data_IF_493338871082
#
_entry.id   IF_493338871082
#
_cell.length_a   1.000
_cell.length_b   1.000
_cell.length_c   1.000
_cell.angle_alpha   90.00
_cell.angle_beta   90.00
_cell.angle_gamma   90.00
#
_symmetry.space_group_name_H-M   'P 1'
#
loop_
_entity.id
_entity.type
_entity.pdbx_description
1 polymer ?
#
# COMPACT_ATOMS: atom_id res chain seq x y z
N UNK A 1 -25.80 31.16 27.55
CA UNK A 1 -26.46 29.55 28.28
C UNK A 1 -26.23 28.37 28.30
N UNK A 2 -25.24 27.57 29.22
CA UNK A 2 -24.84 26.60 29.38
C UNK A 2 -25.49 25.77 30.02
N UNK A 3 -25.43 24.65 29.50
CA UNK A 3 -25.28 23.15 30.50
C UNK A 3 -26.06 22.56 30.28
N UNK A 4 -26.84 21.53 30.32
CA UNK A 4 -27.41 20.07 31.14
C UNK A 4 -28.44 19.40 30.30
N UNK A 5 -27.96 18.30 30.44
CA UNK A 5 -28.79 17.06 29.91
C UNK A 5 -28.08 15.55 29.03
N UNK A 6 -27.14 15.11 29.08
CA UNK A 6 -27.23 14.20 30.27
C UNK A 6 -26.22 13.04 30.46
N UNK A 7 -24.80 12.83 31.07
CA UNK A 7 -23.75 12.13 31.71
C UNK A 7 -24.80 10.93 31.87
N UNK A 8 -24.86 10.10 31.87
CA UNK A 8 -24.92 8.68 32.57
C UNK A 8 -25.29 7.73 31.22
N UNK A 9 -24.36 7.34 30.03
CA UNK A 9 -24.42 5.85 29.76
C UNK A 9 -22.86 5.92 30.11
N UNK A 10 -22.36 4.91 31.19
CA UNK A 10 -21.59 5.03 31.36
C UNK A 10 -20.65 3.57 31.15
N UNK A 11 -19.79 3.20 29.85
CA UNK A 11 -18.92 2.02 30.32
C UNK A 11 -19.79 0.44 30.22
N UNK A 12 -19.36 0.21 28.80
CA UNK A 12 -18.57 -1.04 28.87
C UNK A 12 -17.82 -0.95 27.34
N UNK A 13 -16.25 -0.38 27.42
CA UNK A 13 -15.33 -1.74 26.74
C UNK A 13 -15.93 -2.36 25.06
N UNK A 14 -14.72 -1.27 24.23
CA UNK A 14 -13.53 -2.01 23.89
C UNK A 14 -12.73 -1.16 23.37
N UNK A 15 -11.90 -1.46 24.62
CA UNK A 15 -10.61 -1.46 24.36
C UNK A 15 -9.95 -1.26 22.60
N UNK A 16 -9.68 0.14 21.66
CA UNK A 16 -8.87 -0.25 20.86
C UNK A 16 -7.80 0.72 21.48
N UNK A 17 -6.71 0.40 22.32
CA UNK A 17 -5.77 0.63 21.93
C UNK A 17 -5.02 1.57 21.31
N UNK A 18 -5.01 2.94 21.66
CA UNK A 18 -4.62 4.18 21.51
C UNK A 18 -2.56 3.37 20.93
N UNK A 19 -2.30 2.55 20.14
CA UNK A 19 -1.24 2.09 20.09
C UNK A 19 -0.57 2.99 19.42
N UNK A 20 0.39 3.78 19.81
CA UNK A 20 1.13 4.95 19.93
C UNK A 20 1.85 4.52 18.30
N UNK A 21 1.42 4.64 17.19
CA UNK A 21 1.97 4.57 15.67
C UNK A 21 1.31 5.41 14.69
N UNK A 22 0.69 6.21 15.16
CA UNK A 22 0.20 7.34 14.40
C UNK A 22 1.18 8.30 13.52
N UNK A 23 2.11 8.61 13.43
CA UNK A 23 2.95 9.15 12.98
C UNK A 23 4.52 8.73 12.60
N UNK A 24 4.49 7.06 11.77
CA UNK A 24 5.65 7.49 10.92
C UNK A 24 5.26 7.35 9.43
N UNK A 25 6.12 7.92 8.71
CA UNK A 25 5.67 7.84 7.02
C UNK A 25 5.29 6.84 6.52
N UNK A 26 6.59 6.03 7.12
CA UNK A 26 6.81 5.06 6.67
C UNK A 26 5.45 3.82 6.67
N UNK A 27 5.01 3.38 7.71
CA UNK A 27 3.44 3.45 7.77
C UNK A 27 2.52 3.55 7.05
N UNK A 28 2.08 4.84 6.96
CA UNK A 28 1.39 5.19 6.24
C UNK A 28 1.62 4.82 4.74
N UNK A 29 2.90 5.23 4.23
CA UNK A 29 2.97 5.01 2.88
C UNK A 29 2.82 3.13 2.54
N UNK A 30 3.15 2.26 3.66
CA UNK A 30 3.15 0.78 3.93
C UNK A 30 1.50 0.52 3.86
N UNK A 31 1.15 1.70 4.37
CA UNK A 31 -0.75 1.43 4.43
C UNK A 31 -1.27 1.51 3.07
N UNK A 32 -0.64 2.66 2.42
CA UNK A 32 -1.20 3.41 1.02
C UNK A 32 -1.38 1.90 -0.14
N UNK A 33 0.13 1.48 -0.21
CA UNK A 33 0.91 0.50 -0.74
C UNK A 33 -0.33 -0.58 -0.64
N UNK A 34 -0.57 -1.27 0.15
CA UNK A 34 -1.40 -1.89 0.24
C UNK A 34 -3.04 -1.92 0.27
N UNK A 35 -3.30 -0.52 0.50
CA UNK A 35 -4.80 -0.58 -0.12
C UNK A 35 -4.68 0.07 -1.04
N UNK A 36 -3.92 0.15 -2.19
CA UNK A 36 -3.79 0.85 -3.29
C UNK A 36 -3.10 0.24 -4.44
N UNK A 37 -2.88 -1.02 -4.41
CA UNK A 37 -2.53 -2.40 -5.31
C UNK A 37 -2.99 -3.25 -5.55
N UNK A 38 -2.73 -3.55 -6.75
CA UNK A 38 -3.49 -5.01 -7.40
C UNK A 38 -2.62 -6.36 -7.33
N UNK A 39 -2.84 -7.23 -6.76
CA UNK A 39 -2.06 -8.71 -7.06
C UNK A 39 -2.46 -9.10 -8.45
N UNK A 40 -1.26 -9.13 -9.19
CA UNK A 40 -0.68 -9.67 -10.43
C UNK A 40 0.04 -10.47 -10.92
N UNK A 41 -0.59 -11.21 -12.18
CA UNK A 41 0.88 -11.86 -12.29
C UNK A 41 0.97 -11.80 -13.89
N UNK A 42 2.61 -11.94 -14.14
CA UNK A 42 3.13 -12.05 -15.04
C UNK A 42 3.06 -12.94 -16.06
N UNK A 43 2.85 -12.64 -16.99
CA UNK A 43 2.31 -13.25 -18.50
C UNK A 43 3.07 -13.92 -19.33
N UNK A 44 4.65 -13.42 -18.72
CA UNK A 44 5.42 -13.79 -20.01
C UNK A 44 7.19 -13.74 -19.32
N UNK A 45 7.65 -14.77 -19.89
CA UNK A 45 9.10 -15.01 -18.62
C UNK A 45 10.17 -13.81 -19.41
N UNK A 46 11.12 -13.93 -18.84
CA UNK A 46 12.44 -12.85 -18.69
C UNK A 46 11.73 -11.76 -18.55
N UNK A 47 10.92 -10.98 -18.54
CA UNK A 47 10.29 -10.13 -17.95
C UNK A 47 11.57 -9.10 -17.20
N UNK A 48 11.77 -7.55 -17.67
CA UNK A 48 12.43 -7.05 -16.87
C UNK A 48 12.24 -5.67 -16.56
N UNK A 49 12.89 -6.09 -14.84
CA UNK A 49 12.44 -4.80 -14.04
C UNK A 49 12.95 -4.28 -14.03
N UNK A 50 12.87 -2.63 -13.97
CA UNK A 50 13.91 -1.33 -14.67
C UNK A 50 13.65 -0.36 -13.36
N UNK A 51 14.64 0.14 -12.91
CA UNK A 51 14.73 1.20 -12.29
C UNK A 51 14.24 2.57 -12.52
N UNK A 52 14.01 2.61 -13.97
CA UNK A 52 13.20 4.17 -14.36
C UNK A 52 11.79 3.46 -15.05
N UNK A 53 11.19 3.87 -15.82
CA UNK A 53 10.19 3.63 -16.88
C UNK A 53 10.72 4.06 -18.00
N UNK A 54 11.80 3.65 -18.61
CA UNK A 54 12.91 3.94 -19.58
C UNK A 54 13.65 2.68 -20.32
N UNK A 55 13.50 2.10 -21.41
CA UNK A 55 14.31 0.92 -22.14
C UNK A 55 16.17 1.21 -22.15
N UNK A 56 16.57 2.51 -21.66
CA UNK A 56 17.51 2.58 -21.31
C UNK A 56 18.59 2.48 -20.24
N UNK A 57 17.34 2.59 -19.09
CA UNK A 57 17.64 2.14 -17.44
C UNK A 57 18.26 0.63 -17.18
N UNK A 58 19.12 0.57 -16.27
CA UNK A 58 19.26 -0.66 -15.71
C UNK A 58 18.44 -1.37 -15.25
N UNK A 59 18.37 -3.02 -15.69
CA UNK A 59 17.55 -4.09 -15.45
C UNK A 59 17.92 -4.52 -13.93
N UNK A 60 17.01 -3.90 -12.79
CA UNK A 60 17.33 -4.30 -11.40
C UNK A 60 16.80 -6.18 -10.95
N UNK A 61 16.40 -7.01 -12.02
CA UNK A 61 16.09 -8.21 -11.40
C UNK A 61 14.94 -8.43 -12.94
N UNK A 62 14.68 -9.60 -13.25
CA UNK A 62 13.99 -9.82 -13.87
C UNK A 62 12.80 -11.36 -13.29
N UNK A 63 11.98 -11.44 -13.71
CA UNK A 63 10.05 -11.93 -13.79
C UNK A 63 9.94 -12.81 -14.59
N UNK A 64 9.67 -13.97 -14.14
CA UNK A 64 9.29 -15.55 -15.43
C UNK A 64 7.22 -15.33 -15.25
N UNK A 65 6.69 -15.87 -15.99
CA UNK A 65 5.72 -16.18 -15.84
C UNK A 65 4.92 -16.62 -14.36
N UNK A 66 4.08 -16.85 -13.83
CA UNK A 66 3.14 -16.73 -13.23
C UNK A 66 3.87 -16.06 -11.73
N UNK A 67 5.16 -15.61 -11.68
CA UNK A 67 5.34 -14.97 -11.23
C UNK A 67 4.36 -13.96 -10.40
N UNK A 68 4.04 -13.57 -8.81
CA UNK A 68 3.43 -12.64 -8.54
C UNK A 68 3.80 -11.28 -8.07
N UNK A 69 3.43 -10.12 -8.48
CA UNK A 69 3.87 -8.88 -8.14
C UNK A 69 2.31 -7.93 -7.67
N UNK A 70 3.02 -6.86 -6.53
CA UNK A 70 1.68 -5.94 -6.61
C UNK A 70 1.89 -4.72 -7.71
N UNK A 71 0.89 -4.41 -8.03
CA UNK A 71 0.84 -2.82 -9.39
C UNK A 71 0.31 -2.24 -8.35
N UNK A 72 1.27 -0.96 -8.27
CA UNK A 72 0.93 0.03 -7.63
C UNK A 72 0.01 1.30 -7.92
N UNK A 73 0.48 1.03 -9.79
CA UNK A 73 -0.17 2.47 -10.95
C UNK A 73 0.65 1.77 -12.36
N UNK A 74 -0.07 2.49 -13.09
CA UNK A 74 0.62 2.44 -14.38
C UNK A 74 0.30 3.84 -14.93
N UNK A 75 1.83 4.13 -15.98
CA UNK A 75 1.92 5.14 -16.74
C UNK A 75 2.63 5.39 -17.90
N UNK A 76 1.53 5.24 -18.72
CA UNK A 76 2.02 4.98 -20.20
C UNK A 76 1.58 3.32 -20.41
N UNK A 77 3.19 3.41 -20.92
CA UNK A 77 3.20 1.08 -20.93
C UNK A 77 4.00 1.01 -20.10
N UNK A 78 4.52 1.59 -19.14
CA UNK A 78 5.13 0.97 -17.99
C UNK A 78 4.08 0.69 -16.59
N UNK A 79 4.36 -0.09 -16.03
CA UNK A 79 3.82 -0.22 -14.49
C UNK A 79 4.86 -0.08 -13.63
N UNK A 80 4.23 0.29 -12.76
CA UNK A 80 5.18 0.29 -11.15
C UNK A 80 4.53 -0.46 -10.16
N UNK A 81 5.79 -1.74 -9.82
CA UNK A 81 5.51 -2.77 -9.20
C UNK A 81 5.95 -2.45 -7.48
#
# INVERSE_FOLDING_TARGET
>A
MKSLITLLSIFLISLNTESGLAQNPEYQYQIEVEMNTICSLINDNNVNIRQRPDASSPIITQLNREDRVRVIRRTGNWIHI
#
